data_IF_383741023452
#
_entry.id   IF_383741023452
#
_cell.length_a   1.000
_cell.length_b   1.000
_cell.length_c   1.000
_cell.angle_alpha   90.00
_cell.angle_beta   90.00
_cell.angle_gamma   90.00
#
_symmetry.space_group_name_H-M   'P 1'
#
loop_
_entity.id
_entity.type
_entity.pdbx_description
1 polymer ?
#
# COMPACT_ATOMS: atom_id res chain seq x y z
N UNK A 1 2.16 6.45 2.39
CA UNK A 1 1.10 6.83 2.33
C UNK A 1 0.30 6.71 1.21
N UNK A 2 -0.89 6.70 1.66
CA UNK A 2 -2.45 6.94 0.14
C UNK A 2 -2.23 8.38 0.72
N UNK A 3 -2.64 9.36 0.04
CA UNK A 3 -2.85 10.37 -0.16
C UNK A 3 -4.56 10.50 -1.10
N UNK A 4 -5.46 10.29 -0.49
CA UNK A 4 -6.47 10.01 -1.11
C UNK A 4 -7.67 10.86 -1.14
N UNK A 5 -8.43 11.06 -2.33
CA UNK A 5 -9.04 12.77 -2.77
C UNK A 5 -8.34 13.76 -3.12
N UNK A 6 -7.30 13.99 -3.57
CA UNK A 6 -6.54 15.01 -3.79
C UNK A 6 -6.77 15.20 -5.66
N UNK A 7 -7.34 16.47 -6.22
CA UNK A 7 -7.26 16.45 -7.14
C UNK A 7 -5.76 17.58 -7.93
N UNK A 8 -4.18 17.45 -6.97
CA UNK A 8 -3.26 17.29 -7.77
C UNK A 8 -1.97 16.92 -6.85
N UNK A 9 -1.16 16.66 -7.48
CA UNK A 9 0.08 15.62 -7.10
C UNK A 9 0.85 16.39 -6.07
N UNK A 10 0.84 15.78 -4.78
CA UNK A 10 1.76 16.60 -3.88
C UNK A 10 3.43 15.71 -3.99
N UNK A 11 4.22 17.10 -4.06
CA UNK A 11 5.72 16.66 -5.04
C UNK A 11 6.48 15.77 -3.52
N UNK A 12 6.76 14.25 -4.33
CA UNK A 12 8.42 13.58 -3.48
C UNK A 12 8.96 14.35 -3.55
N UNK A 13 9.64 15.14 -2.56
CA UNK A 13 10.71 16.08 -2.03
C UNK A 13 12.18 15.02 -2.13
N UNK A 14 11.86 13.28 -1.78
CA UNK A 14 13.13 12.80 -1.71
C UNK A 14 12.48 11.16 -1.47
N UNK A 15 13.50 9.99 -1.66
CA UNK A 15 13.05 9.35 -1.03
C UNK A 15 13.15 8.79 -0.01
N UNK A 16 13.91 9.47 0.64
CA UNK A 16 13.70 9.26 1.96
C UNK A 16 13.17 10.64 3.16
N UNK A 17 11.79 10.95 2.99
CA UNK A 17 11.42 12.62 3.41
C UNK A 17 11.41 12.60 5.38
N UNK A 18 12.00 13.77 5.38
CA UNK A 18 11.85 14.41 6.79
C UNK A 18 10.27 14.44 7.28
N UNK A 19 10.57 14.06 8.74
CA UNK A 19 9.43 14.23 9.45
C UNK A 19 8.81 15.59 9.23
N UNK A 20 9.31 16.37 8.96
CA UNK A 20 8.58 18.00 8.06
C UNK A 20 8.24 18.15 7.43
N UNK A 21 8.46 17.29 5.95
CA UNK A 21 8.09 16.92 4.71
C UNK A 21 7.17 15.81 4.88
N UNK A 22 7.23 14.73 5.48
CA UNK A 22 5.67 14.14 5.66
C UNK A 22 4.52 14.89 6.54
N UNK A 23 4.94 16.05 7.74
CA UNK A 23 4.10 16.35 8.38
C UNK A 23 3.01 17.66 7.15
N UNK A 24 4.18 18.12 6.10
CA UNK A 24 3.67 18.93 5.26
C UNK A 24 3.25 18.18 4.11
N UNK A 25 2.94 17.07 3.89
CA UNK A 25 2.21 15.95 2.84
C UNK A 25 0.79 15.57 3.52
N UNK A 26 0.51 15.49 4.42
CA UNK A 26 -0.37 15.48 5.43
C UNK A 26 -1.41 16.20 5.38
N UNK A 27 -0.56 17.72 5.79
CA UNK A 27 -1.13 19.07 5.97
C UNK A 27 -2.00 19.29 4.83
N UNK A 28 -0.92 19.33 3.58
CA UNK A 28 -1.55 19.62 2.34
C UNK A 28 -2.43 18.68 1.66
N UNK A 29 -2.85 17.54 2.04
CA UNK A 29 -3.90 16.31 1.49
C UNK A 29 -4.93 17.16 2.25
N UNK A 30 -4.94 17.16 3.73
CA UNK A 30 -6.15 17.39 4.14
C UNK A 30 -6.55 19.47 3.36
N UNK A 31 -6.03 20.48 3.03
CA UNK A 31 -6.28 21.71 2.34
C UNK A 31 -6.85 21.09 1.05
N UNK A 32 -6.59 20.21 0.04
CA UNK A 32 -7.04 19.74 -0.64
C UNK A 32 -8.65 19.19 -0.41
N UNK A 33 -8.72 18.84 0.68
CA UNK A 33 -10.37 18.11 1.22
C UNK A 33 -9.96 16.59 1.43
N UNK A 34 -8.62 16.23 0.61
CA UNK A 34 -8.18 14.50 1.31
C UNK A 34 -8.42 14.42 2.62
N UNK A 35 -7.75 12.37 2.04
CA UNK A 35 -7.59 11.99 3.53
C UNK A 35 -5.95 11.32 3.74
N UNK A 36 -5.21 11.13 4.29
CA UNK A 36 -3.72 10.35 4.57
C UNK A 36 -4.45 9.70 5.00
N UNK A 37 -3.46 8.29 4.27
CA UNK A 37 -3.76 7.03 5.15
C UNK A 37 -2.16 6.05 5.00
N UNK A 38 -1.90 5.75 6.23
CA UNK A 38 -0.77 5.21 6.24
C UNK A 38 -0.30 3.80 5.83
N UNK A 39 0.26 3.57 4.92
CA UNK A 39 0.01 1.99 3.97
C UNK A 39 1.13 1.11 5.00
N UNK A 40 0.50 -0.21 4.97
CA UNK A 40 1.09 -1.41 5.42
C UNK A 40 2.34 -0.93 6.72
N UNK A 41 1.90 -0.71 7.67
CA UNK A 41 3.55 -0.21 8.58
C UNK A 41 4.18 -1.78 9.23
N UNK A 42 3.34 -3.24 9.22
CA UNK A 42 4.01 -4.33 9.55
C UNK A 42 5.47 -4.28 8.11
N UNK A 43 5.39 -4.16 7.27
CA UNK A 43 6.47 -3.85 6.02
C UNK A 43 7.49 -3.35 6.89
N UNK A 44 7.23 -2.21 6.66
CA UNK A 44 7.93 -1.13 7.33
C UNK A 44 9.09 -1.38 8.52
N UNK A 45 8.02 -1.90 9.30
CA UNK A 45 8.70 -2.68 10.58
C UNK A 45 9.13 -4.21 10.27
N UNK A 46 9.33 -4.74 9.35
CA UNK A 46 9.39 -5.94 9.15
C UNK A 46 11.33 -5.92 9.57
N UNK A 47 12.04 -7.24 9.94
CA UNK A 47 13.08 -7.16 10.32
C UNK A 47 13.90 -7.63 9.29
N UNK A 48 14.59 -7.18 8.23
CA UNK A 48 15.42 -7.78 7.45
C UNK A 48 16.41 -8.54 7.93
N UNK A 49 16.39 -9.62 7.33
CA UNK A 49 17.47 -10.84 7.40
C UNK A 49 18.97 -10.87 7.22
N UNK A 50 19.20 -9.85 6.59
CA UNK A 50 20.95 -9.84 6.34
C UNK A 50 21.33 -8.70 7.37
N UNK A 51 20.78 -7.27 7.72
CA UNK A 51 20.93 -6.52 8.83
C UNK A 51 20.20 -6.63 10.20
N UNK A 52 19.20 -7.39 10.28
CA UNK A 52 19.12 -7.61 11.33
C UNK A 52 18.39 -6.42 12.28
N UNK A 53 17.31 -5.62 11.12
CA UNK A 53 17.23 -4.28 11.56
C UNK A 53 15.96 -4.37 11.53
N UNK A 54 14.40 -3.29 11.76
CA UNK A 54 13.38 -3.03 10.49
C UNK A 54 14.25 -2.20 9.23
N UNK A 55 13.14 -2.85 8.30
CA UNK A 55 13.00 -2.34 7.31
C UNK A 55 13.31 -0.91 6.96
N UNK A 56 12.51 -0.01 7.39
CA UNK A 56 12.83 1.40 7.36
C UNK A 56 13.12 1.54 8.73
N UNK A 57 14.21 1.38 9.20
CA UNK A 57 15.00 1.80 11.12
C UNK A 57 14.58 3.10 11.38
N UNK A 58 13.95 4.13 10.85
CA UNK A 58 13.70 5.57 11.12
C UNK A 58 12.30 5.33 10.86
N UNK A 59 10.98 4.64 10.36
CA UNK A 59 10.34 5.28 10.17
C UNK A 59 9.00 5.60 11.44
N UNK A 60 8.25 6.65 10.95
CA UNK A 60 7.86 7.19 12.49
C UNK A 60 6.63 6.13 13.23
N UNK A 61 6.86 6.62 14.49
CA UNK A 61 5.63 5.77 15.21
C UNK A 61 4.20 5.75 15.04
N UNK A 62 3.55 5.13 15.72
CA UNK A 62 2.15 4.95 15.40
C UNK A 62 1.50 6.34 15.93
N UNK A 63 2.29 6.83 17.27
CA UNK A 63 2.04 7.77 18.35
C UNK A 63 1.97 9.27 17.14
N UNK A 64 3.51 9.45 17.01
CA UNK A 64 3.92 10.11 16.17
C UNK A 64 2.84 10.43 14.83
N UNK A 65 2.69 9.75 13.95
CA UNK A 65 1.78 9.75 13.08
C UNK A 65 0.57 9.60 13.29
N UNK A 66 -0.81 9.74 14.10
CA UNK A 66 -1.23 10.00 15.29
C UNK A 66 -1.41 11.55 15.90
N UNK A 67 -0.60 12.08 15.95
CA UNK A 67 0.25 13.27 16.53
C UNK A 67 0.10 14.09 14.85
N UNK A 68 0.82 13.86 13.97
CA UNK A 68 0.60 14.57 12.77
C UNK A 68 -0.23 14.63 11.92
N UNK A 69 -1.71 13.72 12.61
CA UNK A 69 -3.22 14.27 11.75
C UNK A 69 -3.44 13.25 10.73
N UNK A 70 -2.55 11.85 10.93
CA UNK A 70 -2.76 10.90 9.65
C UNK A 70 -4.40 10.41 9.86
N UNK A 71 -5.21 9.95 9.08
CA UNK A 71 -6.99 9.90 9.12
C UNK A 71 -6.87 8.60 9.53
N UNK A 72 -5.76 7.62 8.98
CA UNK A 72 -6.32 6.10 9.32
C UNK A 72 -4.95 5.19 8.53
N UNK A 73 -4.89 3.94 8.99
CA UNK A 73 -3.77 3.36 8.79
C UNK A 73 -4.49 1.92 7.93
N UNK A 74 -3.87 1.15 7.29
CA UNK A 74 -4.14 -0.19 6.63
C UNK A 74 -3.73 -0.78 7.58
N UNK A 75 -5.11 -2.01 7.72
CA UNK A 75 -5.15 -2.85 9.03
C UNK A 75 -5.10 -3.93 8.05
N UNK A 76 -4.97 -4.06 7.04
CA UNK A 76 -5.01 -5.36 6.06
C UNK A 76 -3.78 -4.67 4.62
N UNK A 77 -3.06 -5.70 4.19
CA UNK A 77 -2.39 -5.15 3.12
C UNK A 77 -2.12 -6.64 2.40
N UNK A 78 -2.28 -6.59 1.13
CA UNK A 78 -2.24 -8.24 0.43
C UNK A 78 -2.79 -9.72 1.51
N UNK A 79 -2.24 -10.45 1.25
CA UNK A 79 -2.54 -11.10 2.66
C UNK A 79 -2.34 -11.05 3.64
N UNK A 80 -1.72 -10.31 4.40
CA UNK A 80 -1.28 -9.61 5.81
C UNK A 80 -2.47 -9.18 6.31
N UNK A 81 -2.79 -9.64 7.33
CA UNK A 81 -3.75 -8.47 8.70
C UNK A 81 -2.43 -8.52 9.71
N UNK A 82 -2.57 -7.21 9.78
CA UNK A 82 -2.00 -6.36 10.89
C UNK A 82 -2.64 -6.02 12.22
N UNK A 83 -2.26 -7.36 12.91
CA UNK A 83 -2.99 -7.13 14.01
C UNK A 83 -2.73 -5.89 15.05
N UNK A 84 -1.02 -5.98 15.19
CA UNK A 84 -1.24 -4.54 15.97
C UNK A 84 -1.32 -2.86 15.14
N UNK A 85 -1.42 -3.00 14.04
CA UNK A 85 -2.53 -1.48 13.26
C UNK A 85 -3.65 -1.63 13.83
N UNK A 86 -4.20 -2.50 13.59
CA UNK A 86 -5.76 -3.13 13.92
C UNK A 86 -6.21 -2.62 15.39
N UNK A 87 -5.37 -3.50 16.24
CA UNK A 87 -5.65 -2.49 17.52
C UNK A 87 -5.28 -1.36 17.75
N UNK A 88 -4.24 -0.69 17.33
CA UNK A 88 -3.61 0.65 17.40
C UNK A 88 -5.15 1.49 16.94
N UNK A 89 -5.59 1.63 16.17
CA UNK A 89 -6.51 2.03 15.29
C UNK A 89 -8.04 1.84 16.19
N UNK A 90 -8.67 0.70 16.35
CA UNK A 90 -9.68 0.53 17.06
C UNK A 90 -9.52 0.97 18.48
N UNK A 91 -8.19 1.52 19.25
CA UNK A 91 -8.02 1.78 20.47
C UNK A 91 -8.22 3.74 20.36
N UNK A 92 -8.09 4.35 19.33
CA UNK A 92 -7.91 5.33 18.46
C UNK A 92 -9.03 5.90 17.13
N UNK A 93 -10.13 4.87 17.01
CA UNK A 93 -11.14 4.74 16.60
C UNK A 93 -12.09 6.22 16.50
N UNK A 94 -12.13 7.11 17.28
CA UNK A 94 -12.82 8.55 17.38
C UNK A 94 -11.68 9.49 16.20
N UNK A 95 -10.53 8.82 16.12
CA UNK A 95 -9.64 9.76 15.32
C UNK A 95 -9.06 9.01 13.80
N UNK A 96 -9.15 7.77 13.59
CA UNK A 96 -8.24 6.65 12.57
C UNK A 96 -9.49 6.00 12.62
N UNK A 97 -9.25 5.43 10.88
CA UNK A 97 -10.38 4.62 10.58
C UNK A 97 -9.13 3.40 9.78
N UNK A 98 -9.68 2.12 9.84
CA UNK A 98 -8.47 1.14 9.62
C UNK A 98 -9.38 0.54 8.21
N UNK A 99 -8.29 0.66 7.12
CA UNK A 99 -8.60 0.38 5.74
C UNK A 99 -8.23 -0.82 5.83
N UNK A 100 -8.19 -1.30 4.14
CA UNK A 100 -7.95 -2.86 3.40
C UNK A 100 -7.23 -2.32 2.18
N UNK A 101 -6.44 -2.20 1.80
CA UNK A 101 -5.79 -2.57 0.84
C UNK A 101 -4.78 -3.41 -0.06
N UNK A 102 -5.21 -3.51 -1.36
CA UNK A 102 -4.40 -4.61 -2.32
C UNK A 102 -3.40 -4.47 -2.54
N UNK A 103 -2.53 -3.20 -2.56
CA UNK A 103 -1.38 -2.81 -3.48
C UNK A 103 -1.36 -3.78 -4.47
N UNK A 104 -1.68 -3.82 -5.88
CA UNK A 104 -1.30 -4.72 -6.78
C UNK A 104 -0.48 -3.33 -7.77
N UNK A 105 0.49 -4.30 -7.73
CA UNK A 105 1.66 -3.90 -8.67
C UNK A 105 1.67 -4.55 -10.61
N UNK A 106 0.87 -5.97 -10.37
CA UNK A 106 0.34 -6.36 -11.54
C UNK A 106 -0.88 -7.40 -11.17
N UNK A 107 -1.24 -8.16 -12.54
CA UNK A 107 -2.80 -8.41 -12.32
C UNK A 107 -2.32 -9.87 -11.09
N UNK A 108 -3.24 -9.88 -10.05
CA UNK A 108 -3.05 -10.78 -9.36
C UNK A 108 -4.21 -10.89 -8.26
N UNK A 109 -4.67 -12.10 -7.35
CA UNK A 109 -5.66 -11.70 -6.69
C UNK A 109 -5.83 -10.46 -5.57
N UNK A 110 -7.01 -10.15 -5.36
CA UNK A 110 -6.53 -9.20 -4.02
C UNK A 110 -7.29 -9.69 -3.11
N UNK A 111 -7.10 -9.14 -1.91
CA UNK A 111 -6.99 -10.26 -0.52
C UNK A 111 -8.02 -9.19 0.62
N UNK A 112 -7.82 -7.57 0.30
CA UNK A 112 -8.83 -6.69 1.19
C UNK A 112 -9.41 -5.69 0.58
N UNK A 113 -10.54 -5.34 0.82
CA UNK A 113 -11.25 -4.60 0.64
C UNK A 113 -11.73 -3.46 1.45
N UNK A 114 -11.67 -2.32 1.90
CA UNK A 114 -12.17 -1.35 2.40
C UNK A 114 -13.81 -1.31 2.11
N UNK A 115 -14.69 -1.36 3.25
CA UNK A 115 -15.89 -1.57 2.96
C UNK A 115 -16.70 -0.07 3.73
N UNK A 116 -17.18 0.58 2.77
CA UNK A 116 -17.73 1.62 3.25
C UNK A 116 -19.21 1.56 2.88
N UNK A 117 -19.74 1.99 3.78
CA UNK A 117 -21.39 1.83 3.56
C UNK A 117 -21.94 3.42 3.60
N UNK A 118 -21.65 3.70 2.39
CA UNK A 118 -22.28 5.31 1.69
C UNK A 118 -23.77 5.37 1.83
N UNK A 119 -23.88 6.80 2.01
CA UNK A 119 -25.88 6.68 2.22
C UNK A 119 -25.69 6.68 0.86
N UNK A 120 -24.86 6.90 -0.32
CA UNK A 120 -25.70 6.76 -1.70
C UNK A 120 -23.94 6.82 -2.19
N UNK A 121 -24.11 6.16 -3.57
CA UNK A 121 -22.65 5.81 -4.25
C UNK A 121 -21.98 6.89 -4.83
N UNK A 122 -22.29 8.26 -4.11
CA UNK A 122 -21.10 9.48 -4.77
C UNK A 122 -20.02 9.50 -3.73
N UNK A 123 -18.93 10.13 -4.85
CA UNK A 123 -17.42 10.29 -4.06
C UNK A 123 -17.71 11.02 -2.82
N UNK A 124 -18.29 11.92 -2.97
CA UNK A 124 -18.77 12.27 -1.56
C UNK A 124 -19.51 12.43 -0.65
N UNK A 125 -20.73 10.93 -0.86
CA UNK A 125 -20.78 10.18 0.16
C UNK A 125 -20.15 9.63 0.94
N UNK A 126 -19.21 8.53 -0.07
CA UNK A 126 -18.06 7.61 0.51
C UNK A 126 -17.37 8.31 1.18
N UNK A 127 -16.63 10.02 1.29
CA UNK A 127 -15.90 10.12 1.44
C UNK A 127 -16.54 10.88 3.20
N UNK A 128 -17.69 11.70 3.19
CA UNK A 128 -18.70 11.51 4.41
C UNK A 128 -18.41 10.84 5.09
N UNK A 129 -18.18 9.15 4.89
CA UNK A 129 -18.50 8.35 5.98
C UNK A 129 -16.87 7.81 6.14
N UNK A 130 -15.69 7.86 5.41
CA UNK A 130 -14.88 7.54 5.71
C UNK A 130 -14.15 8.97 6.34
N UNK A 131 -14.20 10.29 6.25
CA UNK A 131 -13.73 11.41 7.46
C UNK A 131 -14.09 11.78 8.19
N UNK A 132 -15.87 11.80 8.12
CA UNK A 132 -16.75 12.59 9.18
C UNK A 132 -17.29 11.28 10.08
N UNK A 133 -17.96 10.43 9.75
CA UNK A 133 -18.48 9.07 10.66
C UNK A 133 -17.73 8.44 10.89
N UNK A 134 -16.72 8.52 10.25
CA UNK A 134 -15.38 7.18 10.21
C UNK A 134 -16.12 6.19 10.20
N UNK A 135 -17.19 5.38 9.37
CA UNK A 135 -17.85 4.03 9.41
C UNK A 135 -17.04 3.48 8.36
N UNK A 136 -16.09 3.21 9.05
CA UNK A 136 -15.46 2.00 7.10
C UNK A 136 -15.03 0.75 8.55
N UNK A 137 -15.46 -0.32 7.55
CA UNK A 137 -15.31 -1.84 7.79
C UNK A 137 -13.73 -2.40 6.63
N UNK A 138 -13.58 -3.29 6.77
CA UNK A 138 -12.91 -4.39 5.84
C UNK A 138 -13.69 -5.60 5.32
N UNK A 139 -13.50 -6.15 4.37
CA UNK A 139 -13.07 -7.51 3.96
C UNK A 139 -11.51 -8.23 4.05
N UNK A 140 -11.72 -9.13 4.52
CA UNK A 140 -10.21 -10.07 4.10
C UNK A 140 -10.55 -11.14 3.80
N UNK A 141 -10.10 -11.58 2.68
CA UNK A 141 -10.59 -13.09 2.27
C UNK A 141 -8.89 -13.30 1.89
N UNK A 142 -8.24 -14.23 3.03
CA UNK A 142 -7.22 -14.81 2.93
C UNK A 142 -6.78 -16.03 1.93
N UNK A 143 -7.40 -16.13 1.18
CA UNK A 143 -7.75 -16.88 -0.22
C UNK A 143 -7.59 -16.50 -1.58
N UNK A 144 -7.77 -14.89 -1.26
CA UNK A 144 -7.86 -13.70 -2.49
C UNK A 144 -8.69 -14.16 -3.22
N UNK A 145 -9.34 -12.54 -3.97
CA UNK A 145 -10.87 -12.88 -4.99
C UNK A 145 -10.45 -14.03 -5.96
N UNK A 146 -11.26 -14.73 -6.37
CA UNK A 146 -10.46 -15.37 -7.84
C UNK A 146 -10.58 -14.43 -8.53
N UNK A 147 -8.90 -14.83 -9.21
CA UNK A 147 -7.84 -14.48 -10.40
C UNK A 147 -8.25 -15.42 -11.05
N UNK A 148 -8.45 -14.77 -12.27
CA UNK A 148 -8.25 -15.76 -13.54
C UNK A 148 -6.58 -15.55 -14.12
N UNK A 149 -5.83 -16.44 -13.85
CA UNK A 149 -4.43 -16.09 -14.15
C UNK A 149 -4.31 -16.35 -15.30
N UNK A 150 -4.26 -14.96 -16.14
CA UNK A 150 -4.12 -14.96 -17.83
C UNK A 150 -2.47 -15.80 -18.08
N UNK A 151 -1.59 -15.85 -16.96
CA UNK A 151 -0.44 -16.59 -17.71
C UNK A 151 -0.15 -18.31 -16.99
N UNK A 152 -1.64 -18.19 -16.39
CA UNK A 152 -0.99 -20.06 -16.38
C UNK A 152 -0.14 -20.65 -15.37
N UNK A 153 0.78 -19.80 -14.67
CA UNK A 153 1.68 -20.29 -13.20
C UNK A 153 0.82 -20.58 -12.43
N UNK A 154 1.35 -21.98 -12.19
CA UNK A 154 0.63 -22.55 -11.24
C UNK A 154 -0.39 -22.21 -10.24
N UNK A 155 -1.63 -22.63 -10.24
CA UNK A 155 -2.26 -23.02 -8.64
C UNK A 155 -4.08 -22.78 -8.50
N UNK A 156 -4.70 -22.83 -9.78
CA UNK A 156 -6.11 -22.76 -9.75
C UNK A 156 -6.81 -21.98 -11.35
N UNK A 157 -7.99 -23.02 -11.56
CA UNK A 157 -8.34 -23.23 -12.80
C UNK A 157 -8.28 -22.44 -14.10
N UNK A 158 -7.86 -22.96 -15.22
CA UNK A 158 -8.05 -22.44 -16.59
C UNK A 158 -9.24 -21.52 -16.98
N UNK A 159 -9.82 -20.78 -17.36
CA UNK A 159 -10.35 -20.45 -18.62
C UNK A 159 -10.21 -18.52 -18.81
N UNK A 160 -9.56 -17.84 -19.36
CA UNK A 160 -9.24 -16.86 -19.91
C UNK A 160 -8.86 -17.11 -21.73
N UNK A 161 -9.18 -16.91 -22.97
CA UNK A 161 -8.98 -17.53 -24.12
C UNK A 161 -7.65 -15.74 -23.70
N UNK A 162 -6.33 -16.86 -24.08
CA UNK A 162 -5.45 -16.66 -24.58
C UNK A 162 -5.64 -15.85 -25.96
N UNK A 163 -5.60 -14.41 -26.18
CA UNK A 163 -5.97 -14.08 -27.37
C UNK A 163 -4.67 -13.99 -27.84
N UNK A 164 -5.03 -14.41 -29.83
CA UNK A 164 -3.46 -14.46 -30.55
C UNK A 164 -2.36 -13.39 -30.26
N UNK A 165 -3.41 -11.89 -29.91
CA UNK A 165 -2.86 -10.77 -29.64
C UNK A 165 -2.11 -10.68 -28.45
N UNK A 166 -2.52 -11.17 -27.41
CA UNK A 166 -1.57 -11.27 -26.12
C UNK A 166 -0.06 -11.86 -26.50
N UNK A 167 -0.56 -13.33 -26.48
CA UNK A 167 0.63 -14.25 -26.92
C UNK A 167 1.91 -13.78 -27.64
N UNK A 168 1.41 -13.44 -28.15
CA UNK A 168 2.35 -12.18 -29.45
C UNK A 168 3.55 -10.87 -28.73
N UNK A 169 3.35 -10.66 -27.73
CA UNK A 169 3.42 -9.57 -26.65
C UNK A 169 4.12 -9.86 -25.17
N UNK A 170 3.27 -11.16 -24.80
CA UNK A 170 3.57 -12.06 -23.82
C UNK A 170 5.43 -12.02 -23.45
N UNK A 171 5.98 -12.35 -24.85
CA UNK A 171 7.64 -12.65 -24.47
C UNK A 171 8.11 -11.14 -24.50
N UNK A 172 7.83 -9.99 -25.13
CA UNK A 172 8.25 -9.41 -24.82
C UNK A 172 8.17 -8.43 -23.21
N UNK A 173 6.69 -8.74 -22.87
CA UNK A 173 6.82 -9.07 -21.07
C UNK A 173 7.73 -9.21 -20.36
N UNK A 174 8.09 -11.02 -20.42
CA UNK A 174 8.53 -11.57 -20.31
C UNK A 174 10.34 -10.35 -19.55
N UNK A 175 10.91 -10.30 -21.07
CA UNK A 175 11.92 -9.43 -21.70
C UNK A 175 11.86 -7.96 -20.36
N UNK A 176 11.28 -7.25 -21.21
CA UNK A 176 10.86 -6.21 -19.94
C UNK A 176 11.08 -6.62 -18.94
N UNK A 177 10.50 -7.52 -18.46
CA UNK A 177 10.59 -7.79 -17.00
C UNK A 177 12.16 -7.94 -16.73
N UNK A 178 12.82 -8.50 -17.33
CA UNK A 178 14.08 -9.08 -17.25
C UNK A 178 14.89 -8.33 -17.40
N UNK A 179 14.73 -7.18 -18.09
CA UNK A 179 15.43 -5.79 -18.04
C UNK A 179 15.23 -4.76 -16.47
N UNK A 180 14.06 -4.69 -16.84
CA UNK A 180 13.45 -3.86 -15.36
C UNK A 180 14.29 -4.09 -14.00
N UNK A 181 14.43 -6.01 -13.86
CA UNK A 181 15.00 -6.42 -13.06
C UNK A 181 16.62 -5.41 -13.13
N UNK A 182 17.25 -5.39 -14.32
CA UNK A 182 18.54 -4.76 -14.03
C UNK A 182 18.16 -3.24 -14.25
N UNK A 183 17.53 -2.40 -14.44
CA UNK A 183 17.15 -1.05 -14.10
C UNK A 183 16.53 -0.45 -12.64
N UNK A 184 16.04 -1.62 -12.15
CA UNK A 184 16.08 -1.03 -10.38
C UNK A 184 16.86 -1.63 -10.31
N UNK A 185 18.17 -0.81 -10.25
CA UNK A 185 18.94 -0.33 -8.98
C UNK A 185 17.77 -0.24 -8.21
N UNK A 186 18.38 -0.92 -7.37
CA UNK A 186 17.50 -1.15 -5.63
C UNK A 186 18.56 -0.07 -4.77
N UNK A 187 17.89 1.34 -5.27
CA UNK A 187 19.12 2.38 -4.48
C UNK A 187 17.94 2.57 -3.26
N UNK A 188 17.45 1.29 -2.70
CA UNK A 188 16.79 1.52 -1.24
C UNK A 188 17.32 -0.40 -0.48
N UNK A 189 18.03 -0.53 -0.89
CA UNK A 189 19.00 -1.99 -0.72
C UNK A 189 20.49 -1.51 -0.63
N UNK A 190 20.97 -1.12 0.68
CA UNK A 190 22.59 -1.16 0.62
C UNK A 190 23.05 -2.41 0.55
N UNK A 191 23.05 -2.97 -0.87
CA UNK A 191 24.06 -3.95 -1.19
C UNK A 191 25.61 -3.01 -1.18
N UNK A 192 26.13 -2.44 -0.10
CA UNK A 192 27.45 -2.48 -0.26
C UNK A 192 28.39 -3.60 -0.14
N UNK A 193 28.90 -3.88 -1.40
CA UNK A 193 29.69 -4.47 -1.84
C UNK A 193 30.78 -3.68 -1.44
N UNK A 194 31.35 -3.44 -0.08
CA UNK A 194 32.60 -2.90 0.38
C UNK A 194 33.31 -4.17 0.91
N UNK A 195 34.15 -4.57 0.06
CA UNK A 195 35.43 -5.25 0.59
C UNK A 195 35.45 -6.84 0.63
N UNK A 196 35.88 -7.31 -0.67
CA UNK A 196 36.01 -8.89 -0.75
C UNK A 196 36.87 -8.83 -2.29
N UNK A 197 37.61 -7.91 -2.17
CA UNK A 197 38.94 -8.54 -3.46
C UNK A 197 40.38 -7.54 -2.95
N UNK A 198 41.04 -8.12 -1.44
CA UNK A 198 42.21 -8.92 -1.64
C UNK A 198 42.77 -8.92 -0.12
#
# INVERSE_FOLDING_TARGET
MNLININETIEVVRDSPTDEELKAAISRTHELGGIAIVNHIWWSNETQQDTLTARLPNHPSYDDLLEWGVDGFEVVNSYVFDLPTYYFVSNNSQRLIGVAGSDLHFPSPAFGYTVVKAQNYSKEGIFHEMKVTKRVSFLFDPTGSPYVNPLGLDGAPNNIPLTKKFSKIGPLMGISNYFTDFYTHITGMNMGFNQTFL
#
